data_IF_900466276799
#
_entry.id   IF_900466276799
#
_cell.length_a   1.000
_cell.length_b   1.000
_cell.length_c   1.000
_cell.angle_alpha   90.00
_cell.angle_beta   90.00
_cell.angle_gamma   90.00
#
_symmetry.space_group_name_H-M   'P 1'
#
loop_
_entity.id
_entity.type
_entity.pdbx_description
1 polymer ?
#
# COMPACT_ATOMS: atom_id res chain seq x y z
N UNK A 1 19.50 2.12 14.05
CA UNK A 1 17.91 1.81 14.16
C UNK A 1 17.66 0.93 14.81
N UNK A 2 16.95 0.96 16.33
CA UNK A 2 16.74 -0.53 16.86
C UNK A 2 15.03 0.03 16.40
N UNK A 3 14.48 -1.66 15.84
CA UNK A 3 13.21 -1.54 15.04
C UNK A 3 12.35 -2.08 16.04
N UNK A 4 11.38 -1.22 16.50
CA UNK A 4 10.24 -1.96 17.40
C UNK A 4 9.20 -3.03 16.81
N UNK A 5 9.43 -4.40 16.70
CA UNK A 5 8.06 -4.93 16.34
C UNK A 5 6.81 -5.31 16.77
N UNK A 6 6.79 -4.40 18.13
CA UNK A 6 5.94 -4.45 19.31
C UNK A 6 5.50 -6.06 19.07
N UNK A 7 4.29 -6.63 19.26
CA UNK A 7 3.94 -8.12 19.20
C UNK A 7 2.90 -8.72 17.93
N UNK A 8 3.82 -8.01 16.57
CA UNK A 8 4.13 -8.93 15.41
C UNK A 8 4.82 -9.72 15.37
N UNK A 9 4.59 -11.03 14.94
CA UNK A 9 5.15 -12.29 14.47
C UNK A 9 6.04 -11.98 13.01
N UNK A 10 7.10 -12.42 12.92
CA UNK A 10 7.86 -12.81 11.59
C UNK A 10 6.93 -12.52 10.15
N UNK A 11 6.26 -13.65 10.34
CA UNK A 11 5.03 -14.08 9.31
C UNK A 11 4.34 -12.60 9.02
N UNK A 12 3.52 -11.93 9.72
CA UNK A 12 2.68 -11.08 10.30
C UNK A 12 3.54 -10.12 8.99
N UNK A 13 4.61 -9.64 9.67
CA UNK A 13 5.46 -8.88 8.81
C UNK A 13 6.19 -8.85 7.70
N UNK A 14 6.27 -10.33 7.49
CA UNK A 14 6.65 -10.58 5.86
C UNK A 14 5.20 -10.66 5.11
N UNK A 15 3.99 -11.15 5.31
CA UNK A 15 2.84 -10.70 5.09
C UNK A 15 2.51 -9.21 4.95
N UNK A 16 2.65 -8.28 5.37
CA UNK A 16 2.49 -7.13 5.20
C UNK A 16 3.35 -6.11 4.43
N UNK A 17 4.65 -6.51 4.38
CA UNK A 17 5.41 -6.67 3.46
C UNK A 17 5.17 -6.48 2.17
N UNK A 18 5.22 -8.06 1.23
CA UNK A 18 4.53 -8.62 0.81
C UNK A 18 3.15 -8.01 -0.16
N UNK A 19 2.11 -7.83 0.73
CA UNK A 19 0.99 -6.87 0.53
C UNK A 19 1.27 -5.31 -0.19
N UNK A 20 2.73 -4.50 0.50
CA UNK A 20 2.49 -3.66 -0.05
C UNK A 20 3.70 -3.05 -1.38
N UNK A 21 3.88 -4.30 -1.94
CA UNK A 21 4.92 -4.83 -2.98
C UNK A 21 3.93 -3.96 -4.25
N UNK A 22 2.66 -4.43 -3.79
CA UNK A 22 1.82 -4.39 -5.05
C UNK A 22 0.91 -2.97 -5.58
N UNK A 23 1.02 -2.66 -4.54
CA UNK A 23 0.73 -0.63 -4.43
C UNK A 23 1.61 0.09 -4.86
N UNK A 24 3.07 -0.64 -4.46
CA UNK A 24 4.43 0.40 -5.04
C UNK A 24 4.20 0.52 -6.81
N UNK A 25 4.16 -1.02 -6.95
CA UNK A 25 4.23 -1.44 -8.58
C UNK A 25 3.55 -0.35 -9.54
N UNK A 26 2.19 -0.64 -8.68
CA UNK A 26 0.44 0.39 -9.01
C UNK A 26 1.47 2.02 -8.98
N UNK A 27 1.89 2.26 -7.98
CA UNK A 27 2.42 3.66 -8.15
C UNK A 27 3.30 4.08 -9.47
N UNK A 28 4.65 3.04 -9.24
CA UNK A 28 5.59 3.27 -10.41
C UNK A 28 4.95 3.14 -11.81
N UNK A 29 4.19 2.21 -12.03
CA UNK A 29 3.93 1.88 -13.40
C UNK A 29 3.16 3.47 -13.84
N UNK A 30 1.89 3.92 -12.73
CA UNK A 30 1.05 5.00 -13.72
C UNK A 30 1.51 6.16 -13.77
N UNK A 31 2.90 6.23 -12.37
CA UNK A 31 4.02 7.65 -12.74
C UNK A 31 4.44 7.36 -14.20
N UNK A 32 4.89 6.14 -15.03
CA UNK A 32 5.38 5.94 -16.51
C UNK A 32 4.60 6.19 -17.43
N UNK A 33 3.35 5.79 -17.15
CA UNK A 33 2.08 6.33 -17.51
C UNK A 33 1.88 7.56 -18.02
N UNK A 34 1.54 8.24 -16.62
CA UNK A 34 1.13 9.70 -16.59
C UNK A 34 2.18 10.25 -17.81
N UNK A 35 3.54 10.08 -17.30
CA UNK A 35 5.04 10.95 -18.86
C UNK A 35 4.61 10.61 -19.65
N UNK A 36 4.35 9.45 -19.76
CA UNK A 36 4.02 8.93 -21.46
C UNK A 36 2.86 9.75 -22.08
N UNK A 37 1.81 10.15 -21.50
CA UNK A 37 0.45 10.98 -21.96
C UNK A 37 -0.23 9.74 -22.22
N UNK A 38 -0.32 8.77 -21.50
CA UNK A 38 -1.83 7.24 -21.71
C UNK A 38 -2.87 7.59 -20.55
N UNK A 39 -2.34 8.33 -19.59
CA UNK A 39 -3.22 8.74 -18.56
C UNK A 39 -3.36 10.40 -18.21
N UNK A 40 -4.50 10.76 -18.07
CA UNK A 40 -4.04 11.79 -17.92
C UNK A 40 -4.46 12.59 -16.55
N UNK A 41 -4.24 11.41 -15.51
CA UNK A 41 -4.42 11.74 -13.76
C UNK A 41 -3.84 10.57 -13.48
N UNK A 42 -3.04 11.14 -12.22
CA UNK A 42 -2.48 10.31 -10.77
C UNK A 42 -2.32 10.91 -10.08
N UNK A 43 -2.61 9.77 -8.80
CA UNK A 43 -2.59 11.28 -7.25
C UNK A 43 -1.89 10.10 -6.66
N UNK A 44 -0.16 10.32 -6.71
CA UNK A 44 0.20 9.08 -5.86
C UNK A 44 0.66 9.35 -4.60
N UNK A 45 0.56 8.55 -3.79
CA UNK A 45 0.46 7.62 -2.57
C UNK A 45 1.81 7.33 -1.76
N UNK A 46 3.00 7.15 -3.17
CA UNK A 46 4.11 6.62 -2.66
C UNK A 46 4.73 7.00 -1.25
N UNK A 47 5.23 6.53 -0.45
CA UNK A 47 5.33 5.94 0.95
C UNK A 47 4.81 6.19 1.68
N UNK A 48 3.06 5.68 1.48
CA UNK A 48 2.13 5.54 2.68
C UNK A 48 1.14 4.37 2.60
N UNK A 49 2.18 3.80 1.37
CA UNK A 49 1.34 2.29 1.28
C UNK A 49 1.19 1.05 2.82
N UNK A 50 1.91 1.51 3.74
CA UNK A 50 1.68 0.55 4.84
C UNK A 50 0.35 1.12 5.47
N UNK A 51 -0.08 2.04 5.30
CA UNK A 51 -1.23 2.92 6.01
C UNK A 51 -2.43 2.61 5.69
N UNK A 52 -2.49 2.00 4.09
CA UNK A 52 -3.59 1.59 3.11
C UNK A 52 -3.49 -0.34 3.36
N UNK A 53 -2.74 -0.80 3.66
CA UNK A 53 -2.24 -2.19 3.52
C UNK A 53 -2.65 -2.79 5.21
N UNK A 54 -1.98 -1.95 5.83
CA UNK A 54 -2.26 -2.15 7.47
C UNK A 54 -3.93 -1.88 7.65
N UNK A 55 -4.88 -0.56 7.59
CA UNK A 55 -6.11 -0.87 7.91
C UNK A 55 -6.73 -1.92 7.05
N UNK A 56 -6.48 -2.23 5.89
CA UNK A 56 -7.33 -2.90 5.03
C UNK A 56 -6.94 -4.43 5.45
N UNK A 57 -5.58 -5.19 6.51
CA UNK A 57 -5.53 -6.46 6.71
C UNK A 57 -6.24 -6.55 7.70
N UNK A 58 -6.52 -5.94 8.78
CA UNK A 58 -7.49 -5.91 9.88
C UNK A 58 -8.99 -5.82 9.54
N UNK A 59 -9.41 -5.47 8.51
CA UNK A 59 -11.00 -5.54 8.22
C UNK A 59 -11.67 -6.51 7.67
N UNK A 60 -12.84 -7.18 7.91
CA UNK A 60 -13.83 -7.63 7.51
C UNK A 60 -14.66 -7.59 6.54
N UNK A 61 -15.40 -8.44 5.77
CA UNK A 61 -15.81 -8.41 4.19
C UNK A 61 -16.90 -7.50 4.30
N UNK A 62 -17.69 -7.56 5.54
CA UNK A 62 -18.97 -6.47 5.58
C UNK A 62 -18.46 -4.81 6.13
N UNK A 63 -17.32 -5.00 6.24
CA UNK A 63 -17.22 -3.67 6.21
C UNK A 63 -16.86 -2.12 5.47
N UNK A 64 -16.90 -1.29 5.44
CA UNK A 64 -16.84 -0.46 4.36
C UNK A 64 -15.64 0.64 4.45
N UNK A 65 -14.76 0.60 3.09
CA UNK A 65 -13.90 2.01 2.89
C UNK A 65 -14.39 3.35 2.35
N UNK A 66 -14.18 4.22 3.06
CA UNK A 66 -14.66 5.39 2.08
C UNK A 66 -13.49 5.97 1.61
N UNK A 67 -12.76 5.88 0.51
CA UNK A 67 -11.75 6.35 0.27
C UNK A 67 -11.83 7.90 0.09
N UNK A 68 -11.25 8.97 0.17
CA UNK A 68 -11.42 10.35 0.01
C UNK A 68 -9.85 11.25 -1.10
#
# INVERSE_FOLDING_TARGET
>A
MTYDRKNLSDEILMTLYERMLLPRLIEEKMLILLRQGKISKWFSGIGQEAISVGVASVLTSEEYILPM
#
